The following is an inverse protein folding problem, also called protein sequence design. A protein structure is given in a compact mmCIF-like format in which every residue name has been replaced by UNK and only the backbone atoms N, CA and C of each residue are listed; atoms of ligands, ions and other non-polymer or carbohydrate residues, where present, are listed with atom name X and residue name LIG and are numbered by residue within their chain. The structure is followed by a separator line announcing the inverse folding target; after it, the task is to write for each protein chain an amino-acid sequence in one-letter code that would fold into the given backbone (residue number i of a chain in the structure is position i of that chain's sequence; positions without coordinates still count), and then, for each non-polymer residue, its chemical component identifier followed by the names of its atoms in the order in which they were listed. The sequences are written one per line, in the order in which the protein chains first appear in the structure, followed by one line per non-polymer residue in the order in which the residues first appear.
data_IF_939725479626
#
_entry.id   IF_939725479626
#
_cell.length_a   1.000
_cell.length_b   1.000
_cell.length_c   1.000
_cell.angle_alpha   90.00
_cell.angle_beta   90.00
_cell.angle_gamma   90.00
#
_symmetry.space_group_name_H-M   'P 1'
#
loop_
_entity.id
_entity.type
_entity.pdbx_description
1 polymer ?
#
# COMPACT_ATOMS: atom_id res chain seq x y z
N UNK A 1 60.56 -43.85 15.95
CA UNK A 1 60.07 -42.78 14.95
C UNK A 1 58.73 -42.13 15.72
N UNK A 2 59.16 -41.01 15.75
CA UNK A 2 57.50 -39.95 16.06
C UNK A 2 57.35 -39.70 14.76
N UNK A 3 55.76 -39.66 14.65
CA UNK A 3 54.85 -38.93 13.82
C UNK A 3 53.51 -38.31 14.16
N UNK A 4 54.00 -37.16 14.45
CA UNK A 4 52.88 -36.11 15.18
C UNK A 4 51.72 -35.54 14.82
N UNK A 5 50.41 -35.75 15.11
CA UNK A 5 49.96 -34.77 15.25
C UNK A 5 48.87 -33.57 13.78
N UNK A 6 48.27 -34.14 13.84
CA UNK A 6 47.12 -32.39 13.70
C UNK A 6 45.46 -33.16 13.98
N UNK A 7 44.66 -32.68 14.91
CA UNK A 7 43.43 -32.86 15.03
C UNK A 7 43.12 -31.27 14.83
N UNK A 8 42.40 -31.44 13.41
CA UNK A 8 42.02 -29.99 13.03
C UNK A 8 40.50 -29.80 13.71
N UNK A 9 40.69 -28.87 14.88
CA UNK A 9 39.59 -27.94 15.39
C UNK A 9 38.76 -27.05 14.62
N UNK A 10 37.01 -27.67 14.44
CA UNK A 10 36.42 -26.51 13.97
C UNK A 10 36.07 -25.27 14.41
N UNK A 11 37.03 -24.04 13.95
CA UNK A 11 36.84 -22.87 14.43
C UNK A 11 35.44 -22.53 14.36
N UNK A 12 34.55 -22.03 15.06
CA UNK A 12 32.97 -21.13 15.05
C UNK A 12 33.54 -19.77 14.88
N UNK A 13 33.37 -18.94 13.86
CA UNK A 13 33.85 -17.59 13.48
C UNK A 13 32.47 -16.89 14.29
N UNK A 14 31.97 -16.12 15.27
CA UNK A 14 31.23 -15.96 15.75
C UNK A 14 31.88 -14.11 15.42
N UNK A 15 31.12 -13.45 14.60
CA UNK A 15 31.19 -11.81 13.95
C UNK A 15 30.43 -11.22 14.45
N UNK A 16 30.69 -10.76 15.90
CA UNK A 16 30.24 -9.35 16.58
C UNK A 16 30.72 -8.58 16.13
N UNK A 17 30.10 -7.83 15.29
CA UNK A 17 29.86 -6.46 14.77
C UNK A 17 29.90 -5.45 15.70
N UNK A 18 30.50 -5.56 16.54
CA UNK A 18 30.34 -3.43 17.52
C UNK A 18 30.66 -2.43 16.94
N UNK A 19 29.38 -1.54 15.98
CA UNK A 19 30.12 -0.77 15.42
C UNK A 19 30.57 0.69 16.66
N UNK A 20 31.79 1.45 16.31
CA UNK A 20 32.40 2.09 16.68
C UNK A 20 31.97 3.25 16.21
N UNK A 21 31.19 4.25 17.14
CA UNK A 21 30.87 5.80 17.03
C UNK A 21 32.19 6.46 17.05
N UNK A 22 32.44 6.92 15.81
CA UNK A 22 33.35 7.93 15.58
C UNK A 22 32.72 9.03 15.61
N UNK A 23 32.62 10.29 16.29
CA UNK A 23 32.13 11.49 16.68
C UNK A 23 33.41 12.13 16.01
N UNK A 24 33.21 12.05 15.03
CA UNK A 24 34.29 13.39 14.39
C UNK A 24 33.71 14.08 13.49
N UNK A 25 33.65 15.09 13.12
CA UNK A 25 33.08 16.56 12.68
C UNK A 25 33.87 16.30 11.38
N UNK A 26 33.41 16.24 10.50
CA UNK A 26 34.24 15.70 8.95
C UNK A 26 31.95 16.07 8.22
N UNK A 27 32.52 17.22 7.05
CA UNK A 27 31.38 17.31 6.34
C UNK A 27 30.94 16.39 5.61
N UNK A 28 29.66 15.64 5.85
CA UNK A 28 28.94 14.43 4.95
C UNK A 28 28.86 14.97 4.13
N UNK A 29 29.31 14.29 2.82
CA UNK A 29 29.46 14.43 1.97
C UNK A 29 27.75 13.80 1.45
N UNK A 30 26.99 14.68 1.61
CA UNK A 30 25.46 13.97 1.27
C UNK A 30 25.28 13.44 -0.08
N UNK A 31 25.69 12.49 -0.59
CA UNK A 31 25.62 11.24 -1.84
C UNK A 31 24.04 11.37 -1.96
N UNK A 32 23.65 11.81 -2.34
CA UNK A 32 21.65 11.85 -3.00
C UNK A 32 21.64 10.70 -3.19
N UNK A 33 21.57 9.81 -2.38
CA UNK A 33 20.06 8.41 -2.91
C UNK A 33 19.41 9.49 -2.25
N UNK A 34 18.52 10.30 -3.22
CA UNK A 34 16.77 10.77 -2.77
C UNK A 34 16.74 9.49 -3.45
N UNK A 35 16.19 8.66 -1.75
CA UNK A 35 15.59 8.06 -1.88
C UNK A 35 13.86 8.86 -2.19
N UNK A 36 13.67 9.00 -3.41
CA UNK A 36 12.35 9.52 -3.67
C UNK A 36 11.43 9.03 -2.70
N UNK A 37 11.14 9.88 -2.04
CA UNK A 37 9.32 9.27 -0.78
C UNK A 37 8.66 8.36 -1.70
N UNK A 38 8.70 8.12 -2.41
CA UNK A 38 7.16 7.35 -3.14
C UNK A 38 6.47 6.54 -2.20
N UNK A 39 5.23 6.91 -2.41
CA UNK A 39 4.15 7.97 -2.82
C UNK A 39 4.70 9.26 -2.27
N UNK A 40 4.62 10.11 -2.94
CA UNK A 40 4.57 11.90 -2.36
C UNK A 40 3.73 12.12 -1.14
N UNK A 41 4.24 11.88 0.10
CA UNK A 41 3.42 12.18 1.36
C UNK A 41 2.83 13.48 1.25
N UNK A 42 2.42 14.44 0.54
CA UNK A 42 1.41 15.90 0.10
C UNK A 42 0.52 15.19 -0.47
N UNK A 43 0.72 14.08 -1.24
CA UNK A 43 -0.40 13.87 -1.89
C UNK A 43 -1.75 13.42 -1.19
N UNK A 44 -2.98 13.64 -2.11
CA UNK A 44 -4.42 13.45 -1.21
C UNK A 44 -5.51 12.71 -1.75
N UNK A 45 -6.00 12.34 -0.84
CA UNK A 45 -6.90 11.09 -1.52
C UNK A 45 -8.48 12.11 -1.27
N UNK A 46 -9.43 12.82 -1.91
CA UNK A 46 -10.67 13.55 -1.69
C UNK A 46 -11.36 12.64 -1.00
N UNK A 47 -12.87 12.64 -0.20
CA UNK A 47 -13.60 12.18 0.82
C UNK A 47 -14.30 13.30 0.42
N UNK A 48 -15.72 13.05 -0.03
CA UNK A 48 -16.90 13.78 -0.47
C UNK A 48 -18.32 13.20 -0.16
N UNK A 49 -19.36 13.69 -0.11
CA UNK A 49 -20.53 13.31 0.30
C UNK A 49 -21.10 13.20 1.50
N UNK A 50 -21.66 12.39 1.94
CA UNK A 50 -22.51 12.11 3.14
C UNK A 50 -21.03 11.87 4.14
N UNK A 51 -20.27 12.41 4.76
CA UNK A 51 -19.25 12.24 6.04
C UNK A 51 -19.67 13.72 6.93
N UNK A 52 -19.60 13.29 8.34
CA UNK A 52 -19.69 13.87 9.46
C UNK A 52 -18.77 15.05 9.40
N UNK A 53 -19.27 16.43 9.38
CA UNK A 53 -18.39 17.14 9.36
C UNK A 53 -18.05 18.15 7.52
N UNK A 54 -18.76 17.32 6.75
CA UNK A 54 -18.48 17.80 5.59
C UNK A 54 -17.32 17.01 4.25
N UNK A 55 -17.36 17.24 3.36
CA UNK A 55 -16.23 17.26 2.79
C UNK A 55 -14.58 17.63 3.21
N UNK A 56 -13.81 16.41 2.92
CA UNK A 56 -12.80 16.41 3.98
C UNK A 56 -11.95 15.57 2.57
N UNK A 57 -10.51 15.67 3.20
CA UNK A 57 -8.99 14.98 2.39
C UNK A 57 -8.54 13.78 3.53
N UNK A 58 -7.62 12.81 3.09
CA UNK A 58 -6.71 12.11 3.39
C UNK A 58 -5.48 12.02 2.80
N UNK A 59 -4.52 12.72 3.44
CA UNK A 59 -3.02 12.43 3.31
C UNK A 59 -2.73 10.91 2.82
N UNK A 60 -1.53 10.94 2.11
CA UNK A 60 -0.71 9.62 1.97
C UNK A 60 -0.02 9.32 2.99
N UNK A 61 0.24 10.43 3.88
CA UNK A 61 0.89 9.92 4.99
C UNK A 61 0.00 9.77 5.78
N UNK A 62 -1.04 9.78 6.06
CA UNK A 62 -1.99 9.40 6.87
C UNK A 62 -2.50 7.66 6.55
N UNK A 63 -2.54 7.37 5.08
CA UNK A 63 -3.02 6.07 4.39
C UNK A 63 -1.68 4.75 4.71
N UNK A 64 -0.14 5.83 4.59
CA UNK A 64 0.69 4.64 4.93
C UNK A 64 0.92 4.47 6.39
N UNK A 65 0.23 5.61 7.62
CA UNK A 65 0.49 4.84 9.19
C UNK A 65 -0.50 4.23 9.29
N UNK A 66 -1.72 3.75 8.73
CA UNK A 66 -2.79 2.67 8.94
C UNK A 66 -2.11 1.01 8.97
N UNK A 67 -2.77 0.64 9.26
CA UNK A 67 -2.50 -1.26 9.47
C UNK A 67 -2.41 -1.74 7.81
N UNK A 68 -1.20 -1.68 7.66
CA UNK A 68 -0.48 -2.64 6.19
C UNK A 68 -1.34 -3.66 6.15
N UNK A 69 -1.93 -3.93 5.00
CA UNK A 69 -2.20 -5.49 4.81
C UNK A 69 -1.47 -6.05 3.21
N UNK A 70 -0.97 -6.64 3.35
CA UNK A 70 -0.34 -7.75 2.20
C UNK A 70 -0.39 -8.77 1.40
N UNK A 71 -0.84 -8.86 0.66
CA UNK A 71 -1.59 -10.31 -0.31
C UNK A 71 -1.09 -10.27 -1.62
N UNK A 72 -1.20 -11.56 -2.41
CA UNK A 72 -1.14 -11.64 -4.12
C UNK A 72 -2.76 -11.14 -4.43
N UNK A 73 -3.13 -11.23 -5.44
CA UNK A 73 -4.23 -10.81 -6.04
C UNK A 73 -3.98 -11.16 -7.36
N UNK A 74 -4.95 -11.97 -7.55
CA UNK A 74 -5.04 -12.21 -9.02
C UNK A 74 -6.46 -11.07 -9.74
N UNK A 75 -5.66 -10.74 -10.59
CA UNK A 75 -6.21 -9.26 -11.63
C UNK A 75 -7.36 -10.50 -12.39
N UNK A 76 -8.55 -10.77 -12.52
CA UNK A 76 -9.40 -11.26 -14.14
C UNK A 76 -9.85 -10.08 -14.79
N UNK A 77 -9.47 -9.77 -16.17
CA UNK A 77 -9.91 -8.88 -16.89
C UNK A 77 -9.56 -10.08 -18.08
N UNK A 78 -9.49 -9.09 -19.73
CA UNK A 78 -8.91 -9.72 -20.68
C UNK A 78 -7.46 -10.50 -20.52
N UNK A 79 -7.00 -9.86 -19.75
CA UNK A 79 -5.85 -10.58 -19.42
C UNK A 79 -5.57 -11.15 -18.32
N UNK A 80 -5.00 -12.24 -17.61
CA UNK A 80 -4.83 -12.73 -16.12
C UNK A 80 -3.04 -12.18 -15.94
N UNK A 81 -3.39 -10.98 -14.51
CA UNK A 81 -2.36 -11.30 -14.08
C UNK A 81 -2.32 -11.40 -12.30
N UNK A 82 -1.42 -12.06 -12.04
CA UNK A 82 -1.37 -11.91 -10.46
C UNK A 82 0.09 -10.72 -10.08
N UNK A 83 -0.61 -10.26 -8.90
CA UNK A 83 0.22 -9.33 -8.14
C UNK A 83 0.38 -9.12 -6.76
N UNK A 84 1.53 -9.01 -6.39
CA UNK A 84 1.61 -8.97 -4.56
C UNK A 84 1.44 -7.26 -4.23
N UNK A 85 0.30 -7.17 -3.69
CA UNK A 85 -0.18 -5.88 -3.63
C UNK A 85 0.05 -5.53 -1.76
N UNK A 86 0.41 -4.33 -1.57
CA UNK A 86 0.25 -4.12 -0.33
C UNK A 86 -0.65 -2.54 0.32
N UNK A 87 -1.42 -2.50 0.91
CA UNK A 87 -2.22 -1.30 1.33
C UNK A 87 -2.93 -1.09 2.49
N UNK A 88 -3.54 -0.26 2.77
CA UNK A 88 -4.87 -0.11 3.83
C UNK A 88 -6.17 -0.76 3.80
N UNK A 89 -6.56 -1.85 4.59
CA UNK A 89 -7.30 -2.36 4.76
C UNK A 89 -8.62 -1.32 4.44
N UNK A 90 -9.93 -1.12 3.48
CA UNK A 90 -10.51 -0.30 3.53
C UNK A 90 -11.65 -0.56 4.74
N UNK A 91 -12.16 -1.21 5.17
CA UNK A 91 -12.44 -1.29 6.11
C UNK A 91 -11.93 -0.51 7.53
N UNK A 92 -10.50 -1.04 7.58
CA UNK A 92 -9.73 0.14 9.04
C UNK A 92 -9.76 1.41 8.25
N UNK A 93 -9.44 2.02 6.73
CA UNK A 93 -9.76 2.97 6.56
C UNK A 93 -10.73 4.25 6.77
N UNK A 94 -12.20 3.03 6.78
CA UNK A 94 -13.52 4.08 6.88
C UNK A 94 -14.33 3.31 8.78
N UNK A 95 -13.20 3.08 9.39
CA UNK A 95 -13.53 2.92 10.74
C UNK A 95 -12.66 4.27 11.62
N UNK A 96 -11.62 3.93 10.89
CA UNK A 96 -10.00 4.66 11.82
C UNK A 96 -10.03 5.68 11.08
N UNK A 97 -9.91 6.48 9.96
CA UNK A 97 -9.79 7.04 9.49
C UNK A 97 -10.82 8.28 8.79
N UNK A 98 -11.94 7.92 8.81
CA UNK A 98 -12.96 8.52 8.12
C UNK A 98 -14.77 8.43 8.73
N UNK A 99 -14.87 9.57 9.24
CA UNK A 99 -16.12 9.94 9.95
C UNK A 99 -17.27 9.70 9.17
N UNK A 100 -17.69 8.72 8.43
CA UNK A 100 -18.68 8.55 7.71
C UNK A 100 -20.16 9.01 8.19
N UNK A 101 -21.19 9.72 7.58
CA UNK A 101 -22.56 9.46 8.24
C UNK A 101 -23.48 8.29 7.89
N UNK A 102 -24.37 7.68 8.86
CA UNK A 102 -24.40 6.93 9.27
C UNK A 102 -25.95 6.65 8.31
N UNK A 103 -26.29 7.47 7.70
CA UNK A 103 -27.08 7.33 6.50
C UNK A 103 -26.61 7.27 5.23
N UNK A 104 -24.95 7.23 4.82
CA UNK A 104 -24.64 6.59 3.63
C UNK A 104 -24.29 4.75 4.30
N UNK A 105 -25.41 4.44 2.34
CA UNK A 105 -25.44 3.36 2.13
C UNK A 105 -24.02 2.86 1.08
N UNK A 106 -23.43 3.70 0.54
CA UNK A 106 -22.25 3.43 -0.33
C UNK A 106 -21.41 4.23 -0.81
N UNK A 107 -20.00 3.37 -0.90
CA UNK A 107 -19.33 4.61 -1.39
C UNK A 107 -18.55 3.73 -2.90
N UNK A 108 -18.48 5.12 -3.47
CA UNK A 108 -18.20 5.11 -5.11
C UNK A 108 -16.46 5.71 -4.81
N UNK A 109 -15.90 4.62 -5.46
CA UNK A 109 -13.71 4.99 -5.95
C UNK A 109 -14.01 5.39 -7.33
N UNK A 110 -13.69 6.65 -7.49
CA UNK A 110 -13.18 7.26 -8.67
C UNK A 110 -11.69 7.75 -8.81
N UNK A 111 -11.77 6.83 -9.97
CA UNK A 111 -10.24 7.16 -10.34
C UNK A 111 -10.33 9.14 -11.09
N UNK A 112 -8.79 9.11 -11.26
CA UNK A 112 -8.49 10.42 -12.16
C UNK A 112 -9.13 10.75 -13.75
N UNK A 113 -9.50 9.85 -14.17
CA UNK A 113 -9.69 9.14 -15.44
C UNK A 113 -11.41 9.59 -15.48
N UNK A 114 -12.19 9.36 -14.78
CA UNK A 114 -13.33 9.27 -14.47
C UNK A 114 -14.36 7.91 -13.87
N UNK A 115 -12.80 6.77 -14.70
CA UNK A 115 -13.51 5.67 -14.15
C UNK A 115 -14.30 5.27 -12.68
N UNK A 116 -15.30 4.66 -12.44
CA UNK A 116 -15.91 4.61 -10.99
C UNK A 116 -15.91 3.37 -10.65
N UNK A 117 -16.15 3.01 -9.45
CA UNK A 117 -17.02 1.62 -9.01
C UNK A 117 -17.53 1.69 -7.56
N UNK A 118 -18.62 1.50 -7.63
CA UNK A 118 -19.82 1.29 -6.16
C UNK A 118 -19.59 -0.09 -4.98
N UNK A 119 -19.58 0.00 -4.77
CA UNK A 119 -19.91 -0.63 -3.33
C UNK A 119 -20.52 -0.28 -2.01
N UNK A 120 -21.80 -1.35 -1.62
CA UNK A 120 -22.26 -1.08 -0.51
C UNK A 120 -21.49 -0.91 0.92
N UNK A 121 -21.58 0.13 1.63
CA UNK A 121 -20.34 -0.05 3.02
C UNK A 121 -20.15 -1.01 4.01
N UNK A 122 -21.49 -1.77 4.19
CA UNK A 122 -21.59 -2.98 4.54
C UNK A 122 -20.62 -3.87 4.44
N UNK A 123 -20.88 -4.14 2.82
CA UNK A 123 -19.77 -5.25 2.00
C UNK A 123 -18.62 -4.54 2.16
N UNK A 124 -18.09 -3.28 2.34
CA UNK A 124 -16.73 -2.97 2.70
C UNK A 124 -16.15 -3.29 4.06
N UNK A 125 -17.18 -2.69 4.88
CA UNK A 125 -17.18 -3.03 6.66
C UNK A 125 -16.90 -4.42 7.10
N UNK A 126 -17.84 -5.75 6.61
CA UNK A 126 -17.45 -6.81 6.34
C UNK A 126 -16.32 -7.21 5.57
N UNK A 127 -15.53 -6.98 4.58
CA UNK A 127 -14.73 -7.64 4.28
C UNK A 127 -12.83 -6.91 4.88
N UNK A 128 -12.23 -8.01 4.61
CA UNK A 128 -10.77 -7.98 5.23
C UNK A 128 -10.11 -7.56 4.65
N UNK A 129 -10.32 -8.05 3.04
CA UNK A 129 -9.49 -8.41 1.88
C UNK A 129 -9.65 -7.23 1.08
N UNK A 130 -10.65 -6.13 1.05
CA UNK A 130 -10.49 -5.42 0.11
C UNK A 130 -9.51 -3.99 0.78
N UNK A 131 -8.53 -3.47 -0.44
CA UNK A 131 -7.47 -2.42 0.14
C UNK A 131 -7.44 -1.82 -0.81
N UNK A 132 -7.07 -0.80 -0.14
CA UNK A 132 -7.07 0.53 -0.86
C UNK A 132 -4.86 0.26 -0.83
N UNK A 133 -4.85 -0.20 -2.60
CA UNK A 133 -2.81 -0.64 -1.90
C UNK A 133 -2.48 0.88 -2.61
N UNK A 134 -1.28 1.30 -1.59
CA UNK A 134 0.00 2.32 -2.59
C UNK A 134 1.58 1.36 -2.90
N UNK A 135 1.22 0.16 -2.98
CA UNK A 135 2.45 -0.98 -3.62
C UNK A 135 1.82 -1.99 -4.05
N UNK A 136 2.84 -2.40 -5.28
CA UNK A 136 2.77 -3.42 -6.81
C UNK A 136 3.62 -4.12 -6.29
N UNK A 137 4.07 -5.21 -6.22
CA UNK A 137 5.42 -6.16 -6.62
C UNK A 137 6.54 -5.50 -5.50
N UNK A 138 6.59 -5.05 -4.23
CA UNK A 138 7.32 -4.31 -3.16
C UNK A 138 7.60 -3.00 -3.73
N UNK A 139 7.34 -2.68 -5.30
CA UNK A 139 7.46 -0.98 -5.44
C UNK A 139 6.06 0.10 -5.27
N UNK A 140 6.47 0.83 -4.61
CA UNK A 140 5.26 1.69 -4.64
C UNK A 140 4.84 2.08 -5.63
N UNK A 141 3.56 2.60 -5.61
CA UNK A 141 2.52 2.92 -6.89
C UNK A 141 3.24 4.64 -7.20
N UNK A 142 3.22 4.71 -8.52
CA UNK A 142 3.90 6.25 -8.96
C UNK A 142 3.14 7.14 -9.94
N UNK A 143 2.68 8.26 -9.91
CA UNK A 143 2.11 9.45 -10.60
C UNK A 143 1.77 8.92 -12.36
N UNK A 144 1.61 9.18 -12.99
CA UNK A 144 1.41 9.29 -13.87
C UNK A 144 2.51 10.06 -14.56
N UNK A 145 2.79 10.68 -14.09
CA UNK A 145 4.01 11.72 -14.84
C UNK A 145 5.14 11.19 -14.80
N UNK A 146 5.24 10.21 -13.76
CA UNK A 146 6.44 9.50 -13.66
C UNK A 146 6.28 7.92 -14.24
N UNK A 147 5.63 7.73 -15.27
CA UNK A 147 4.98 6.46 -16.21
C UNK A 147 4.84 5.34 -15.05
N UNK A 148 3.70 5.91 -13.75
CA UNK A 148 3.02 5.05 -13.19
C UNK A 148 1.28 4.76 -13.42
N UNK A 149 1.18 4.27 -12.78
CA UNK A 149 -0.48 4.47 -12.84
C UNK A 149 -1.48 4.75 -11.59
N UNK A 150 -0.83 5.68 -10.97
CA UNK A 150 -1.35 6.55 -10.16
C UNK A 150 -0.85 5.95 -8.70
N UNK A 151 -0.95 6.93 -7.73
CA UNK A 151 0.01 6.49 -6.14
C UNK A 151 -1.02 5.45 -5.43
N UNK A 152 -2.40 5.46 -5.59
CA UNK A 152 -3.14 4.76 -5.28
C UNK A 152 -4.20 3.40 -6.14
N UNK A 153 -4.72 2.21 -5.73
CA UNK A 153 -5.10 1.40 -6.47
C UNK A 153 -6.29 0.51 -5.61
N UNK A 154 -7.53 0.61 -5.76
CA UNK A 154 -8.56 -0.06 -5.26
C UNK A 154 -8.14 -1.30 -5.42
N UNK A 155 -8.15 -2.45 -4.97
CA UNK A 155 -8.17 -4.06 -5.00
C UNK A 155 -8.95 -4.67 -4.49
N UNK A 156 -10.10 -5.76 -5.15
CA UNK A 156 -10.65 -6.37 -4.38
C UNK A 156 -10.34 -7.91 -4.56
N UNK A 157 -10.48 -9.26 -4.26
CA UNK A 157 -10.20 -10.59 -4.38
C UNK A 157 -11.57 -10.55 -5.75
N UNK A 158 -10.89 -11.82 -6.38
CA UNK A 158 -12.48 -12.75 -6.66
C UNK A 158 -12.90 -13.49 -5.97
N UNK A 159 -14.52 -13.80 -6.08
CA UNK A 159 -15.37 -14.80 -5.01
C UNK A 159 -14.94 -15.68 -5.20
N UNK A 160 -15.01 -16.12 -7.10
CA UNK A 160 -14.91 -17.80 -7.32
C UNK A 160 -14.26 -17.69 -9.17
N UNK A 161 -13.93 -18.68 -9.36
CA UNK A 161 -13.21 -19.10 -10.47
C UNK A 161 -13.83 -18.23 -11.60
N UNK A 162 -14.80 -18.45 -11.97
CA UNK A 162 -15.71 -17.70 -12.78
C UNK A 162 -16.13 -15.48 -12.58
N UNK A 163 -15.44 -15.44 -11.63
CA UNK A 163 -15.21 -14.17 -11.24
C UNK A 163 -14.95 -13.37 -11.99
N UNK A 164 -14.31 -11.93 -12.81
CA UNK A 164 -14.03 -11.21 -13.36
C UNK A 164 -13.61 -9.69 -12.24
N UNK A 165 -12.75 -9.58 -11.35
CA UNK A 165 -12.61 -8.52 -11.04
C UNK A 165 -11.93 -7.41 -11.19
N UNK A 166 -11.49 -7.90 -12.40
CA UNK A 166 -10.57 -6.59 -13.19
C UNK A 166 -10.83 -5.24 -13.20
N UNK A 167 -12.90 -4.90 -13.80
CA UNK A 167 -13.20 -3.67 -13.76
C UNK A 167 -13.66 -3.28 -12.06
N UNK A 168 -13.64 -4.06 -10.95
CA UNK A 168 -13.58 -3.57 -9.50
C UNK A 168 -12.62 -2.93 -9.04
N UNK A 169 -11.32 -3.36 -9.45
CA UNK A 169 -10.13 -2.58 -9.33
C UNK A 169 -9.42 -1.80 -9.75
N UNK A 170 -10.40 -0.32 -9.13
CA UNK A 170 -10.23 1.09 -10.03
C UNK A 170 -8.76 1.57 -9.61
N UNK A 171 -7.72 1.66 -10.48
CA UNK A 171 -6.41 2.57 -10.58
C UNK A 171 -6.48 3.63 -10.71
N UNK A 172 -5.64 4.47 -9.49
CA UNK A 172 -5.86 5.79 -9.66
C UNK A 172 -6.73 6.82 -9.33
N UNK A 173 -7.41 5.61 -8.04
CA UNK A 173 -8.22 6.45 -6.85
C UNK A 173 -8.02 7.73 -6.45
N UNK A 174 -8.76 8.63 -6.69
CA UNK A 174 -8.29 10.13 -6.57
C UNK A 174 -9.41 11.04 -5.22
N UNK A 175 -10.85 10.09 -5.59
CA UNK A 175 -12.01 10.23 -4.87
C UNK A 175 -12.78 9.02 -3.85
N UNK A 176 -13.36 9.29 -2.92
CA UNK A 176 -13.97 8.24 -2.36
C UNK A 176 -15.33 9.31 -2.47
N UNK A 177 -16.51 8.55 -3.18
CA UNK A 177 -17.59 9.98 -2.65
C UNK A 177 -18.44 8.67 -1.77
N UNK A 178 -19.51 9.06 -0.94
CA UNK A 178 -20.43 8.43 -0.19
C UNK A 178 -21.47 8.99 0.15
N UNK A 179 -22.61 8.08 -0.02
CA UNK A 179 -23.97 7.97 -0.60
C UNK A 179 -24.90 7.72 -0.06
#
# INVERSE_FOLDING_TARGET
MAESTKKMGLIITVVVVSSLIITGTGIGIWLGVRASLHPEPGWTLDLTGKIQGGNTTITMSEILNLPSYKAEYEIRAKTNVVYLFQGAILANLFQDAITIDPTAENATFIASDDYQWTFSIDEILNNNTYILAYMQNNKYLDSYENDGNGYLWLVVPNYDEFDFNGQRCVKNVVEIYFE
#
